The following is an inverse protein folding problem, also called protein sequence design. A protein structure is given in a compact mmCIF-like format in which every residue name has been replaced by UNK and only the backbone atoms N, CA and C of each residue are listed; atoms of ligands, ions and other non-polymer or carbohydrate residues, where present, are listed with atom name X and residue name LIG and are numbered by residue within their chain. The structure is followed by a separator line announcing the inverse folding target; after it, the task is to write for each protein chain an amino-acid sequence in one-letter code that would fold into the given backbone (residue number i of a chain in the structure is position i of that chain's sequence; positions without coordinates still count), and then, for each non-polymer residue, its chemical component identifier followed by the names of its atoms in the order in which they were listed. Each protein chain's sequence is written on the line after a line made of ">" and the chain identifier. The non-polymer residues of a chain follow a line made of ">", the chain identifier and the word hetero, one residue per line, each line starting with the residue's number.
data_IF_011517641432
#
_entry.id   IF_011517641432
#
_cell.length_a   1.000
_cell.length_b   1.000
_cell.length_c   1.000
_cell.angle_alpha   90.00
_cell.angle_beta   90.00
_cell.angle_gamma   90.00
#
_symmetry.space_group_name_H-M   'P 1'
#
loop_
_entity.id
_entity.type
_entity.pdbx_description
1 polymer ?
#
# COMPACT_ATOMS: atom_id res chain seq x y z
N UNK A 1 15.27 71.90 -17.45
CA UNK A 1 16.51 71.65 -16.55
C UNK A 1 16.64 70.00 -15.55
N UNK A 2 17.68 69.22 -15.77
CA UNK A 2 18.13 68.35 -15.23
C UNK A 2 17.16 66.81 -15.69
N UNK A 3 17.01 66.59 -16.64
CA UNK A 3 18.77 65.28 -16.84
C UNK A 3 19.18 63.89 -15.15
N UNK A 4 18.75 62.87 -16.23
CA UNK A 4 18.95 61.57 -14.86
C UNK A 4 19.11 61.35 -13.52
N UNK A 5 17.95 60.45 -13.40
CA UNK A 5 18.93 58.77 -13.14
C UNK A 5 17.54 57.66 -12.63
N UNK A 6 18.40 57.34 -14.24
CA UNK A 6 18.04 55.97 -14.13
C UNK A 6 18.35 54.53 -12.76
N UNK A 7 18.14 55.36 -11.55
CA UNK A 7 19.09 54.15 -10.71
C UNK A 7 18.25 53.87 -9.27
N UNK A 8 16.72 54.36 -9.51
CA UNK A 8 15.87 53.97 -8.61
C UNK A 8 14.68 53.27 -8.84
N UNK A 9 14.94 52.52 -10.02
CA UNK A 9 14.14 51.47 -9.89
C UNK A 9 15.05 49.77 -10.41
N UNK A 10 16.24 49.79 -9.91
CA UNK A 10 16.85 48.96 -9.70
C UNK A 10 17.38 47.97 -8.27
N UNK A 11 16.52 48.97 -7.57
CA UNK A 11 16.91 48.22 -5.89
C UNK A 11 15.53 47.44 -5.48
N UNK A 12 14.39 47.30 -6.27
CA UNK A 12 13.13 45.96 -5.89
C UNK A 12 13.72 44.74 -6.71
N UNK A 13 14.41 44.68 -7.04
CA UNK A 13 15.08 43.69 -7.74
C UNK A 13 16.12 42.36 -7.19
N UNK A 14 16.96 43.19 -6.03
CA UNK A 14 17.50 42.63 -5.49
C UNK A 14 16.94 42.11 -4.02
N UNK A 15 16.60 40.71 -3.69
CA UNK A 15 15.97 40.38 -2.24
C UNK A 15 14.53 40.11 -2.64
N UNK A 16 14.52 38.88 -3.59
CA UNK A 16 13.27 38.09 -3.12
C UNK A 16 13.89 37.21 -4.03
N UNK A 17 14.94 36.41 -4.31
CA UNK A 17 15.29 35.08 -4.98
C UNK A 17 15.18 34.12 -3.55
N UNK A 18 14.09 33.54 -3.11
CA UNK A 18 13.35 32.50 -2.31
C UNK A 18 14.27 31.15 -3.79
N UNK A 19 14.90 30.95 -3.33
CA UNK A 19 15.27 29.51 -4.30
C UNK A 19 13.96 28.82 -5.00
N UNK A 20 13.74 28.90 -6.32
CA UNK A 20 12.98 27.21 -7.16
C UNK A 20 14.01 26.92 -7.19
N UNK A 21 14.49 26.02 -6.55
CA UNK A 21 15.32 24.66 -6.69
C UNK A 21 14.11 23.84 -7.37
N UNK A 22 14.15 23.92 -8.90
CA UNK A 22 13.72 22.51 -9.74
C UNK A 22 15.10 21.61 -9.37
N UNK A 23 14.66 20.96 -8.14
CA UNK A 23 15.80 20.39 -8.12
C UNK A 23 15.28 18.63 -8.12
N UNK A 24 15.81 17.90 -9.45
CA UNK A 24 15.72 16.62 -9.27
C UNK A 24 15.11 15.71 -8.15
N UNK A 25 13.66 15.14 -7.65
CA UNK A 25 13.73 14.47 -6.98
C UNK A 25 14.35 13.07 -7.08
N UNK A 26 15.73 12.72 -6.96
CA UNK A 26 16.50 11.89 -6.71
C UNK A 26 16.81 12.35 -4.93
N UNK A 27 16.31 11.58 -3.53
CA UNK A 27 17.21 11.74 -2.54
C UNK A 27 18.46 12.01 -2.74
N UNK A 28 19.05 12.52 -2.55
CA UNK A 28 20.32 12.93 -2.14
C UNK A 28 20.91 12.18 -0.87
N UNK A 29 20.43 11.28 -0.43
CA UNK A 29 21.10 11.04 0.98
C UNK A 29 23.03 11.37 1.01
N UNK A 30 22.90 12.21 1.51
CA UNK A 30 24.55 12.47 1.99
C UNK A 30 24.70 12.02 3.30
N UNK A 31 25.51 10.78 3.41
CA UNK A 31 26.27 10.09 4.58
C UNK A 31 26.45 8.91 4.58
N UNK A 32 27.77 8.33 4.96
CA UNK A 32 28.09 6.94 5.31
C UNK A 32 27.06 6.97 5.93
N UNK A 33 26.01 5.64 6.77
CA UNK A 33 25.66 5.53 8.11
C UNK A 33 26.34 4.65 8.90
N UNK A 34 26.27 4.92 10.45
CA UNK A 34 26.97 3.94 11.11
C UNK A 34 26.44 2.92 11.75
N UNK A 35 26.94 1.87 12.19
CA UNK A 35 26.43 -0.03 12.03
C UNK A 35 25.27 -0.15 13.32
N UNK A 36 24.50 1.07 13.39
CA UNK A 36 23.76 0.99 14.79
C UNK A 36 22.93 1.59 14.58
N UNK A 37 21.56 2.18 13.72
CA UNK A 37 20.60 3.26 13.64
C UNK A 37 19.46 2.84 13.17
N UNK A 38 18.43 1.94 13.52
CA UNK A 38 17.20 1.52 13.32
C UNK A 38 16.47 2.41 12.48
N UNK A 39 16.36 2.78 11.08
CA UNK A 39 15.92 4.01 10.39
C UNK A 39 14.73 3.26 10.34
N UNK A 40 13.57 3.95 9.56
CA UNK A 40 12.38 3.37 9.35
C UNK A 40 12.32 2.54 8.02
N UNK A 41 12.13 1.50 8.12
CA UNK A 41 12.15 0.56 7.22
C UNK A 41 11.44 1.10 6.00
N UNK A 42 12.38 1.45 5.17
CA UNK A 42 11.52 2.01 3.65
C UNK A 42 10.50 0.79 3.07
N UNK A 43 9.65 0.81 2.59
CA UNK A 43 8.51 -0.22 1.98
C UNK A 43 9.19 -1.19 1.13
N UNK A 44 10.34 -0.26 0.25
CA UNK A 44 11.68 -0.77 -0.77
C UNK A 44 12.75 -1.83 -0.19
N UNK A 45 12.84 -1.17 1.01
CA UNK A 45 14.12 -2.29 1.91
C UNK A 45 13.66 -3.48 2.99
N UNK A 46 12.16 -3.23 2.89
CA UNK A 46 11.32 -4.71 3.39
C UNK A 46 11.26 -5.77 2.15
N UNK A 47 10.90 -4.77 0.91
CA UNK A 47 10.99 -5.78 -0.30
C UNK A 47 11.82 -5.72 -1.72
N UNK A 48 13.38 -6.10 -0.97
CA UNK A 48 14.39 -5.97 -2.14
C UNK A 48 14.65 -5.62 -3.35
N UNK A 49 14.19 -4.83 -3.65
CA UNK A 49 14.50 -4.57 -5.30
C UNK A 49 12.99 -5.06 -6.09
N UNK A 50 11.63 -5.40 -5.49
CA UNK A 50 10.55 -5.62 -5.47
C UNK A 50 11.01 -7.73 -6.15
N UNK A 51 11.60 -8.14 -5.29
CA UNK A 51 11.99 -10.16 -5.57
C UNK A 51 10.95 -10.52 -5.53
N UNK A 52 9.84 -10.18 -4.72
CA UNK A 52 8.55 -11.13 -5.25
C UNK A 52 7.66 -10.61 -6.76
N UNK A 53 8.25 -9.53 -6.98
CA UNK A 53 7.72 -8.90 -8.91
C UNK A 53 8.72 -9.68 -9.53
N UNK A 54 9.77 -10.18 -9.51
CA UNK A 54 10.35 -10.76 -10.87
C UNK A 54 10.41 -12.42 -11.00
N UNK A 55 9.20 -11.70 -11.98
CA UNK A 55 9.02 -13.20 -12.44
C UNK A 55 10.29 -13.78 -13.21
N UNK A 56 9.74 -15.39 -12.25
CA UNK A 56 11.36 -16.44 -13.79
C UNK A 56 10.68 -16.91 -14.64
N UNK A 57 11.72 -16.46 -15.78
CA UNK A 57 11.08 -16.54 -17.27
C UNK A 57 10.53 -18.31 -17.63
N UNK A 58 10.59 -18.81 -16.57
CA UNK A 58 10.50 -20.43 -16.97
C UNK A 58 8.74 -20.72 -16.18
N UNK A 59 8.65 -19.76 -15.14
CA UNK A 59 7.37 -20.37 -14.46
C UNK A 59 5.91 -19.33 -15.54
N UNK A 60 6.76 -18.04 -16.45
CA UNK A 60 5.98 -17.41 -17.12
C UNK A 60 5.46 -18.66 -18.34
N UNK A 61 6.71 -18.90 -19.19
CA UNK A 61 6.08 -20.21 -19.83
C UNK A 61 5.74 -20.92 -19.92
N UNK A 62 5.77 -22.12 -18.33
CA UNK A 62 4.79 -22.57 -17.51
C UNK A 62 3.15 -22.21 -17.76
N UNK A 63 2.82 -21.23 -16.94
CA UNK A 63 1.95 -20.71 -16.89
C UNK A 63 0.95 -20.08 -18.40
N UNK A 64 1.45 -19.81 -19.29
CA UNK A 64 1.24 -19.74 -20.51
C UNK A 64 1.34 -21.23 -21.00
N UNK A 65 1.62 -21.83 -21.12
CA UNK A 65 1.44 -23.72 -21.44
C UNK A 65 0.04 -24.31 -21.22
N UNK A 66 0.15 -23.80 -20.09
CA UNK A 66 -1.14 -24.36 -18.92
C UNK A 66 -2.75 -23.69 -19.49
N UNK A 67 -2.12 -22.42 -19.86
CA UNK A 67 -3.57 -21.42 -20.25
C UNK A 67 -4.06 -21.92 -21.59
N UNK A 68 -3.14 -22.49 -22.21
CA UNK A 68 -3.23 -22.86 -23.57
C UNK A 68 -4.28 -24.44 -23.90
N UNK A 69 -4.24 -24.93 -22.57
CA UNK A 69 -4.89 -26.37 -22.18
C UNK A 69 -5.32 -26.33 -21.12
N UNK A 70 -5.94 -25.37 -20.69
CA UNK A 70 -6.54 -25.45 -19.22
C UNK A 70 -7.84 -25.63 -19.20
N UNK A 71 -8.11 -26.99 -18.67
CA UNK A 71 -9.62 -27.04 -18.46
C UNK A 71 -10.27 -26.21 -17.24
N UNK A 72 -10.46 -24.89 -16.84
CA UNK A 72 -10.82 -24.68 -15.39
C UNK A 72 -12.01 -25.49 -14.88
N UNK A 73 -11.88 -26.08 -13.60
CA UNK A 73 -12.83 -26.68 -13.04
C UNK A 73 -13.88 -26.24 -13.37
N UNK A 74 -15.16 -26.43 -13.89
CA UNK A 74 -16.54 -25.79 -13.42
C UNK A 74 -16.91 -26.32 -12.19
N UNK A 75 -16.96 -25.30 -11.23
CA UNK A 75 -17.52 -25.62 -9.59
C UNK A 75 -18.87 -25.12 -9.87
N UNK A 76 -19.32 -24.57 -10.53
CA UNK A 76 -20.58 -24.01 -10.90
C UNK A 76 -21.72 -24.97 -10.47
N UNK A 77 -21.33 -26.21 -10.66
CA UNK A 77 -22.63 -27.47 -10.45
C UNK A 77 -23.16 -27.92 -8.84
N UNK A 78 -21.64 -27.55 -8.56
CA UNK A 78 -21.24 -28.46 -6.83
C UNK A 78 -21.06 -27.16 -5.92
N UNK A 79 -21.41 -26.03 -5.54
CA UNK A 79 -21.16 -24.99 -4.62
C UNK A 79 -22.79 -24.71 -4.16
N UNK A 80 -22.88 -26.02 -3.16
CA UNK A 80 -23.86 -25.60 -2.39
C UNK A 80 -22.88 -25.36 -0.77
N UNK A 81 -23.22 -24.41 -0.82
CA UNK A 81 -22.70 -23.07 0.20
C UNK A 81 -22.19 -23.61 1.32
N UNK A 82 -20.84 -24.09 1.49
CA UNK A 82 -20.29 -24.40 2.66
C UNK A 82 -18.67 -23.54 2.36
N UNK A 83 -18.76 -23.11 3.94
CA UNK A 83 -17.22 -22.48 4.39
C UNK A 83 -16.59 -21.96 3.63
N UNK A 84 -16.04 -20.78 3.32
CA UNK A 84 -14.96 -20.18 2.90
C UNK A 84 -13.17 -21.16 3.10
N UNK A 85 -13.04 -21.95 3.02
CA UNK A 85 -12.30 -23.17 3.12
C UNK A 85 -11.53 -23.03 1.90
N UNK A 86 -10.55 -23.07 1.68
CA UNK A 86 -9.48 -22.89 0.45
C UNK A 86 -9.53 -24.72 -0.40
N UNK A 87 -10.04 -24.47 -1.32
CA UNK A 87 -10.56 -25.37 -2.27
C UNK A 87 -8.88 -25.92 -2.88
N UNK A 88 -8.28 -26.67 -2.88
CA UNK A 88 -7.28 -27.46 -3.42
C UNK A 88 -8.12 -28.67 -4.55
N UNK A 89 -8.05 -28.52 -5.74
CA UNK A 89 -8.16 -29.28 -7.04
C UNK A 89 -7.16 -30.09 -6.79
N UNK A 90 -7.39 -31.73 -6.26
CA UNK A 90 -6.16 -32.80 -6.89
C UNK A 90 -6.13 -33.18 -7.96
N UNK A 91 -6.70 -33.08 -8.77
CA UNK A 91 -6.57 -32.98 -9.96
C UNK A 91 -6.16 -31.84 -11.14
N UNK A 92 -6.18 -30.81 -10.70
CA UNK A 92 -5.49 -29.65 -11.47
C UNK A 92 -4.17 -28.86 -10.82
N UNK A 93 -3.73 -28.24 -10.85
CA UNK A 93 -2.42 -27.12 -10.40
C UNK A 93 -3.21 -25.77 -9.98
N UNK A 94 -4.73 -26.23 -9.58
CA UNK A 94 -5.29 -25.11 -8.93
C UNK A 94 -5.73 -25.10 -7.65
N UNK A 95 -6.19 -23.74 -6.87
CA UNK A 95 -6.43 -23.59 -5.40
C UNK A 95 -7.37 -22.52 -5.65
N UNK A 96 -9.20 -22.86 -5.11
CA UNK A 96 -9.78 -21.61 -4.95
C UNK A 96 -9.27 -20.81 -3.86
N UNK A 97 -9.45 -19.25 -4.31
CA UNK A 97 -9.13 -18.64 -3.17
C UNK A 97 -10.02 -17.38 -3.37
N UNK A 98 -11.24 -17.17 -3.81
CA UNK A 98 -12.28 -16.71 -3.58
C UNK A 98 -13.37 -16.89 -4.99
N UNK A 99 -14.93 -16.71 -4.44
CA UNK A 99 -16.17 -16.83 -5.22
C UNK A 99 -17.03 -15.88 -5.01
N UNK A 100 -17.64 -15.10 -5.91
CA UNK A 100 -18.67 -14.44 -6.21
C UNK A 100 -19.69 -14.91 -7.13
N UNK A 101 -20.24 -16.14 -6.70
CA UNK A 101 -21.48 -16.64 -7.03
C UNK A 101 -22.55 -16.07 -8.14
N UNK A 102 -23.45 -15.32 -7.04
CA UNK A 102 -24.17 -14.17 -7.49
C UNK A 102 -23.66 -13.83 -8.78
N UNK A 103 -22.57 -13.04 -9.40
CA UNK A 103 -21.89 -12.98 -10.52
C UNK A 103 -21.33 -13.83 -11.48
N UNK A 104 -21.38 -14.92 -11.19
CA UNK A 104 -20.32 -16.16 -11.71
C UNK A 104 -18.93 -16.04 -12.00
N UNK A 105 -18.06 -15.31 -11.26
CA UNK A 105 -17.10 -15.30 -10.55
C UNK A 105 -16.54 -15.46 -9.76
N UNK A 106 -14.77 -16.46 -10.16
CA UNK A 106 -14.31 -17.46 -8.97
C UNK A 106 -12.84 -17.02 -9.65
N UNK A 107 -12.01 -16.93 -8.79
CA UNK A 107 -10.45 -16.59 -8.54
C UNK A 107 -9.96 -17.81 -8.38
N UNK A 108 -8.87 -18.50 -8.89
CA UNK A 108 -7.79 -19.51 -8.62
C UNK A 108 -6.80 -18.79 -9.05
N UNK A 109 -5.95 -19.53 -7.64
CA UNK A 109 -4.25 -19.49 -7.87
C UNK A 109 -3.80 -20.63 -8.41
N UNK A 110 -2.92 -20.09 -9.09
CA UNK A 110 -2.10 -21.36 -10.04
C UNK A 110 -0.74 -21.76 -8.82
N UNK A 111 -1.16 -23.35 -8.80
CA UNK A 111 0.22 -23.93 -7.89
C UNK A 111 1.23 -24.33 -8.89
N UNK A 112 1.71 -23.71 -9.51
CA UNK A 112 3.05 -24.39 -10.19
C UNK A 112 3.83 -25.23 -9.15
N UNK A 113 4.34 -26.40 -10.00
CA UNK A 113 5.34 -27.37 -9.11
C UNK A 113 6.33 -27.19 -8.44
N UNK A 114 6.60 -25.95 -9.21
CA UNK A 114 8.98 -25.13 -9.06
C UNK A 114 8.20 -23.74 -8.45
N UNK A 115 7.26 -22.98 -8.68
CA UNK A 115 7.07 -22.21 -7.85
C UNK A 115 5.85 -21.85 -7.70
N UNK A 116 5.59 -22.59 -6.70
CA UNK A 116 3.63 -22.59 -6.07
C UNK A 116 3.13 -20.84 -5.52
N UNK A 117 2.01 -20.54 -5.68
CA UNK A 117 1.78 -19.64 -5.22
C UNK A 117 1.62 -18.35 -5.99
N UNK A 118 2.19 -18.37 -7.45
CA UNK A 118 2.57 -17.32 -8.60
C UNK A 118 1.22 -17.66 -9.26
N UNK A 119 0.43 -16.79 -9.83
CA UNK A 119 -0.09 -16.48 -10.91
C UNK A 119 -1.84 -16.54 -10.42
N UNK A 120 -2.69 -15.65 -10.80
CA UNK A 120 -4.23 -15.72 -10.92
C UNK A 120 -4.93 -16.34 -12.19
N UNK A 121 -6.12 -16.41 -12.22
CA UNK A 121 -6.98 -16.71 -12.99
C UNK A 121 -8.63 -16.17 -12.43
N UNK A 122 -8.92 -15.39 -12.95
CA UNK A 122 -10.74 -14.90 -12.71
C UNK A 122 -11.14 -15.56 -13.99
N UNK A 123 -11.69 -16.79 -13.34
CA UNK A 123 -13.06 -17.06 -14.39
C UNK A 123 -14.64 -16.54 -14.15
N UNK A 124 -14.52 -15.79 -15.42
CA UNK A 124 -15.36 -14.78 -14.97
C UNK A 124 -16.17 -15.46 -16.20
N UNK A 125 -18.12 -15.70 -15.88
CA UNK A 125 -18.64 -15.88 -17.24
C UNK A 125 -18.05 -17.39 -17.90
N UNK A 126 -18.68 -17.02 -19.49
CA UNK A 126 -18.59 -18.29 -20.43
C UNK A 126 -17.26 -18.34 -20.75
N UNK A 127 -16.45 -17.37 -20.19
CA UNK A 127 -14.67 -17.54 -20.87
C UNK A 127 -13.75 -16.74 -20.04
N UNK A 128 -12.93 -17.58 -18.88
CA UNK A 128 -12.11 -17.32 -18.16
C UNK A 128 -11.09 -16.48 -18.67
N UNK A 129 -10.76 -15.44 -17.84
CA UNK A 129 -9.79 -14.29 -17.62
C UNK A 129 -8.35 -14.61 -17.18
N UNK A 130 -7.19 -14.23 -17.31
CA UNK A 130 -6.12 -15.11 -17.12
C UNK A 130 -5.22 -13.29 -16.68
N UNK A 131 -4.90 -13.55 -15.66
CA UNK A 131 -3.65 -12.42 -15.25
C UNK A 131 -2.60 -12.78 -14.96
N UNK A 132 -1.21 -12.59 -15.18
CA UNK A 132 -0.04 -13.21 -14.59
C UNK A 132 0.20 -12.29 -13.40
N UNK A 133 -0.42 -12.78 -12.44
CA UNK A 133 -0.09 -12.21 -10.98
C UNK A 133 1.31 -12.16 -10.48
N UNK A 134 1.86 -10.76 -10.40
CA UNK A 134 3.03 -10.70 -9.86
C UNK A 134 3.63 -10.99 -8.60
N UNK A 135 2.50 -11.58 -7.58
CA UNK A 135 2.79 -11.90 -6.19
C UNK A 135 2.71 -13.65 -5.83
N UNK A 136 3.41 -14.38 -5.52
CA UNK A 136 3.33 -14.93 -4.16
C UNK A 136 1.82 -14.69 -3.68
N UNK A 137 0.76 -15.47 -3.72
CA UNK A 137 -0.57 -15.43 -3.50
C UNK A 137 -0.70 -15.43 -1.62
N UNK A 138 0.05 -16.27 -1.01
CA UNK A 138 0.39 -16.01 0.17
C UNK A 138 1.87 -15.22 0.92
N UNK A 139 1.39 -14.59 2.11
CA UNK A 139 2.32 -13.65 2.56
C UNK A 139 3.61 -14.44 3.05
N UNK A 140 4.61 -13.71 3.45
CA UNK A 140 5.79 -14.57 4.04
C UNK A 140 5.09 -15.36 5.52
N UNK A 141 3.94 -15.45 5.96
CA UNK A 141 3.39 -15.92 7.04
C UNK A 141 1.95 -17.07 6.53
N UNK A 142 2.19 -17.04 5.06
CA UNK A 142 0.89 -17.88 4.51
C UNK A 142 -0.85 -17.44 4.37
N UNK A 143 -0.62 -15.99 4.44
CA UNK A 143 -1.87 -15.19 4.53
C UNK A 143 -2.61 -15.19 3.19
N UNK A 144 -3.23 -15.72 2.50
CA UNK A 144 -3.86 -15.41 0.95
C UNK A 144 -4.30 -13.97 1.14
N UNK A 145 -4.16 -13.24 0.04
CA UNK A 145 -4.91 -12.10 -0.39
C UNK A 145 -6.54 -12.11 -0.17
N UNK A 146 -7.05 -11.05 0.72
CA UNK A 146 -8.40 -10.57 0.43
C UNK A 146 -8.76 -10.21 -0.97
N UNK A 147 -9.88 -10.64 -1.37
CA UNK A 147 -10.61 -10.11 -2.47
C UNK A 147 -11.96 -9.40 -1.85
N UNK A 148 -12.12 -8.35 -2.92
CA UNK A 148 -13.71 -7.52 -2.65
C UNK A 148 -13.73 -7.25 -4.11
N UNK A 149 -15.29 -7.64 -4.21
CA UNK A 149 -15.63 -7.05 -5.20
C UNK A 149 -16.36 -5.54 -5.13
N UNK A 150 -16.16 -4.85 -6.47
CA UNK A 150 -17.29 -3.38 -6.47
C UNK A 150 -18.74 -3.72 -6.90
N UNK A 151 -19.39 -2.90 -5.71
CA UNK A 151 -21.06 -3.06 -5.72
C UNK A 151 -21.58 -3.03 -7.38
N UNK A 152 -20.72 -2.20 -7.95
CA UNK A 152 -21.21 -2.58 -9.43
C UNK A 152 -20.90 -3.54 -10.00
N UNK A 153 -19.91 -4.58 -9.53
CA UNK A 153 -19.39 -6.09 -10.20
C UNK A 153 -18.41 -5.82 -10.99
N UNK A 154 -17.53 -4.12 -11.20
CA UNK A 154 -17.43 -4.05 -12.19
C UNK A 154 -15.65 -4.35 -11.99
N UNK A 155 -15.22 -4.09 -10.55
CA UNK A 155 -13.72 -4.19 -10.10
C UNK A 155 -13.87 -5.24 -8.67
N UNK A 156 -12.31 -5.84 -9.14
CA UNK A 156 -11.71 -6.61 -8.24
C UNK A 156 -10.87 -5.81 -7.16
N UNK A 157 -11.00 -5.61 -6.13
CA UNK A 157 -9.65 -5.23 -5.22
C UNK A 157 -9.10 -6.41 -4.47
N UNK A 158 -7.75 -6.71 -5.04
CA UNK A 158 -6.76 -7.81 -4.90
C UNK A 158 -6.03 -6.95 -3.29
N UNK A 159 -6.03 -7.26 -2.39
CA UNK A 159 -5.24 -6.40 -1.00
C UNK A 159 -4.34 -7.71 -0.18
N UNK A 160 -3.10 -7.80 -0.93
CA UNK A 160 -2.02 -8.40 -0.60
C UNK A 160 -1.45 -8.28 0.95
N UNK A 161 -1.31 -9.14 1.95
CA UNK A 161 -0.64 -8.96 2.81
C UNK A 161 0.98 -9.08 2.86
N UNK A 162 1.49 -7.79 2.67
CA UNK A 162 2.85 -8.43 2.38
C UNK A 162 3.82 -7.86 3.85
N UNK A 163 4.40 -8.58 4.44
CA UNK A 163 5.21 -7.85 5.71
C UNK A 163 4.36 -8.38 7.12
N UNK A 164 4.08 -9.26 7.62
CA UNK A 164 3.60 -9.54 8.81
C UNK A 164 4.82 -9.91 9.73
N UNK A 165 5.12 -9.98 11.02
CA UNK A 165 6.59 -10.29 11.86
C UNK A 165 7.35 -8.67 11.76
N UNK A 166 7.90 -8.79 13.03
CA UNK A 166 8.85 -7.38 13.84
C UNK A 166 8.13 -6.25 14.00
N UNK A 167 6.85 -6.25 14.22
CA UNK A 167 5.60 -5.16 14.64
C UNK A 167 5.42 -4.32 13.42
N UNK A 168 5.18 -4.67 12.36
CA UNK A 168 4.98 -3.86 11.36
C UNK A 168 3.70 -4.64 10.22
N UNK A 169 2.99 -3.79 9.76
CA UNK A 169 2.08 -4.45 9.00
C UNK A 169 1.47 -3.97 7.49
N UNK A 170 2.07 -4.31 6.54
CA UNK A 170 1.91 -3.63 5.41
C UNK A 170 0.92 -4.40 4.07
N UNK A 171 -0.15 -3.84 3.37
CA UNK A 171 -0.82 -4.29 2.57
C UNK A 171 -0.40 -3.57 1.41
N UNK A 172 -0.89 -4.11 0.23
CA UNK A 172 -0.49 -3.46 -0.93
C UNK A 172 -1.72 -3.57 -1.88
N UNK A 173 -2.41 -3.10 -2.77
CA UNK A 173 -3.53 -3.07 -3.39
C UNK A 173 -3.46 -2.76 -4.82
N UNK A 174 -4.23 -4.01 -5.32
CA UNK A 174 -4.21 -3.92 -7.02
C UNK A 174 -5.70 -4.43 -7.56
N UNK A 175 -6.06 -3.51 -8.84
CA UNK A 175 -7.42 -3.55 -9.00
C UNK A 175 -7.42 -3.74 -10.29
N UNK A 176 -8.04 -4.83 -10.51
CA UNK A 176 -8.39 -5.77 -11.83
C UNK A 176 -9.92 -5.44 -12.51
N UNK A 177 -9.97 -4.32 -13.38
CA UNK A 177 -11.08 -4.22 -14.12
C UNK A 177 -11.27 -4.97 -15.04
N UNK A 178 -12.80 -5.96 -14.37
CA UNK A 178 -13.64 -6.55 -15.33
C UNK A 178 -14.26 -6.38 -16.86
N UNK A 179 -14.75 -4.85 -16.96
CA UNK A 179 -15.31 -4.35 -17.79
C UNK A 179 -14.53 -4.01 -18.71
N UNK A 180 -14.57 -4.74 -20.57
CA UNK A 180 -13.56 -4.94 -21.27
C UNK A 180 -11.90 -5.28 -21.27
N UNK A 181 -11.99 -5.86 -20.12
CA UNK A 181 -10.76 -6.70 -19.05
C UNK A 181 -9.70 -5.60 -19.22
N UNK A 182 -9.25 -4.55 -19.21
CA UNK A 182 -7.71 -4.46 -18.93
C UNK A 182 -6.52 -5.29 -18.71
N UNK A 183 -5.95 -5.19 -19.69
CA UNK A 183 -4.73 -6.73 -20.08
C UNK A 183 -3.75 -6.59 -19.05
N UNK A 184 -4.03 -5.19 -18.04
CA UNK A 184 -2.87 -5.05 -17.05
C UNK A 184 -3.36 -4.32 -15.98
N UNK A 185 -3.53 -4.85 -14.69
CA UNK A 185 -4.38 -4.52 -13.38
C UNK A 185 -3.22 -3.52 -13.33
N UNK A 186 -4.49 -2.42 -12.72
CA UNK A 186 -3.94 -0.94 -11.57
C UNK A 186 -3.09 -1.68 -10.41
N UNK A 187 -1.71 -1.27 -10.58
CA UNK A 187 -1.12 -1.15 -9.24
C UNK A 187 -1.07 0.22 -8.38
N UNK A 188 -1.74 0.31 -6.95
CA UNK A 188 -1.20 1.42 -5.98
C UNK A 188 0.35 0.99 -5.80
N UNK A 189 0.79 2.05 -5.98
CA UNK A 189 1.85 2.45 -6.21
C UNK A 189 2.46 3.22 -4.38
N UNK A 190 3.34 1.89 -3.41
CA UNK A 190 3.04 2.12 -1.89
C UNK A 190 4.13 3.59 -1.89
N UNK A 191 4.96 3.42 -2.65
CA UNK A 191 6.12 4.59 -2.09
C UNK A 191 5.08 6.04 -2.83
N UNK A 192 4.35 5.54 -3.31
CA UNK A 192 3.62 7.26 -3.07
C UNK A 192 2.58 7.24 -2.81
N UNK A 193 1.92 6.32 -2.15
CA UNK A 193 0.64 6.13 -1.37
C UNK A 193 1.54 6.80 0.31
N UNK A 194 2.33 6.38 0.51
CA UNK A 194 3.19 6.61 1.57
C UNK A 194 3.80 8.07 1.76
N UNK A 195 3.83 8.48 0.69
CA UNK A 195 4.57 10.33 0.62
C UNK A 195 3.01 11.10 0.52
N UNK A 196 2.29 10.30 0.06
CA UNK A 196 0.75 11.44 0.40
C UNK A 196 0.01 11.28 1.83
N UNK A 197 0.39 10.07 2.15
CA UNK A 197 -0.02 10.30 3.29
C UNK A 197 0.31 10.56 4.52
N UNK A 198 1.63 10.46 4.33
CA UNK A 198 2.75 12.02 5.23
C UNK A 198 2.54 13.00 5.09
N UNK A 199 1.69 13.30 4.15
CA UNK A 199 0.85 15.45 4.19
C UNK A 199 -0.31 15.09 4.24
N UNK A 200 -1.09 13.98 4.81
CA UNK A 200 -2.54 13.86 4.92
C UNK A 200 -2.38 14.25 6.77
N UNK A 201 -1.37 13.92 7.61
CA UNK A 201 -1.35 13.88 9.07
C UNK A 201 -0.26 15.25 9.12
N UNK A 202 -0.30 15.76 10.79
CA UNK A 202 0.48 16.55 11.13
C UNK A 202 1.00 15.54 12.53
N UNK A 203 2.29 15.44 12.69
CA UNK A 203 2.81 14.59 14.24
C UNK A 203 3.54 15.87 14.56
N UNK A 204 3.17 16.06 15.58
CA UNK A 204 4.29 17.04 16.89
C UNK A 204 4.40 16.52 17.99
N UNK A 205 6.02 16.69 18.47
CA UNK A 205 6.30 16.13 19.83
C UNK A 205 6.34 17.78 20.79
N UNK A 206 6.02 17.25 21.84
CA UNK A 206 5.80 18.25 23.17
C UNK A 206 6.52 17.53 24.07
N UNK A 207 8.23 18.33 23.93
CA UNK A 207 8.70 17.78 25.05
C UNK A 207 9.09 18.26 26.25
N UNK A 208 8.00 19.24 26.76
CA UNK A 208 7.28 19.53 28.21
C UNK A 208 6.28 18.61 28.49
N UNK A 209 5.36 18.49 27.40
CA UNK A 209 4.59 16.84 27.97
C UNK A 209 4.92 15.73 28.23
N UNK A 210 6.09 15.16 27.31
CA UNK A 210 6.46 14.17 26.60
C UNK A 210 5.86 13.46 26.29
N UNK A 211 4.26 13.89 25.08
CA UNK A 211 3.41 13.94 24.46
C UNK A 211 3.52 13.72 22.98
N UNK A 212 3.05 13.48 22.18
CA UNK A 212 3.23 13.81 20.34
C UNK A 212 1.25 13.92 20.40
N UNK A 213 1.48 14.73 19.32
CA UNK A 213 0.14 15.64 19.26
C UNK A 213 -0.20 15.44 17.84
N UNK A 214 -1.29 14.25 17.54
CA UNK A 214 -1.86 13.87 15.92
C UNK A 214 -2.74 14.39 15.46
N UNK A 215 -2.66 15.39 14.10
CA UNK A 215 -3.66 16.31 13.81
C UNK A 215 -3.99 15.46 12.30
N UNK A 216 -5.31 15.00 11.80
CA UNK A 216 -5.38 14.68 10.79
C UNK A 216 -6.66 14.96 9.93
N UNK A 217 -6.75 15.55 9.20
CA UNK A 217 -7.98 16.45 8.65
C UNK A 217 -8.40 16.88 9.34
N UNK A 218 -10.23 17.61 8.98
CA UNK A 218 -10.70 18.47 9.60
C UNK A 218 -11.21 18.04 11.54
N UNK A 219 -10.18 16.52 11.70
CA UNK A 219 -9.97 16.16 13.15
C UNK A 219 -9.52 17.53 13.91
N UNK A 220 -10.22 17.02 15.49
CA UNK A 220 -9.38 18.03 16.82
C UNK A 220 -8.02 17.37 16.52
N UNK A 221 -6.41 17.93 17.09
CA UNK A 221 -5.70 17.77 17.27
C UNK A 221 -5.79 16.36 18.58
N UNK A 222 -5.03 15.29 18.67
CA UNK A 222 -4.91 14.59 19.88
C UNK A 222 -3.75 14.62 20.43
N UNK A 223 -3.08 14.70 21.81
CA UNK A 223 -1.88 14.19 22.33
C UNK A 223 -2.38 12.91 23.03
N UNK A 224 -1.05 11.64 22.78
CA UNK A 224 -0.69 10.48 22.94
C UNK A 224 0.33 10.46 23.64
N UNK A 225 0.73 9.59 24.30
CA UNK A 225 2.07 9.14 24.85
C UNK A 225 2.74 8.17 24.26
N UNK A 226 4.45 8.24 24.51
CA UNK A 226 4.68 7.25 23.85
C UNK A 226 5.45 6.25 24.32
N UNK A 227 5.46 5.44 23.57
CA UNK A 227 6.11 4.17 23.90
C UNK A 227 7.60 3.79 23.56
N UNK A 228 8.05 2.79 23.31
CA UNK A 228 9.59 2.83 23.20
C UNK A 228 10.26 1.34 22.99
N UNK A 229 10.39 0.67 22.33
CA UNK A 229 10.51 -0.83 21.95
C UNK A 229 12.48 -0.41 21.63
N UNK A 230 12.79 -1.42 22.31
CA UNK A 230 14.42 -1.38 22.06
C UNK A 230 15.51 -0.67 22.50
N UNK A 231 14.97 0.53 23.59
CA UNK A 231 15.14 1.66 24.14
C UNK A 231 15.96 1.03 25.06
N UNK A 232 17.22 1.72 25.99
CA UNK A 232 18.17 1.03 26.37
C UNK A 232 17.62 1.84 27.89
N UNK A 233 17.20 1.21 29.22
CA UNK A 233 17.02 1.43 29.85
C UNK A 233 17.13 3.24 30.85
N UNK A 234 16.22 3.95 30.77
CA UNK A 234 16.44 5.17 31.52
C UNK A 234 17.09 6.49 29.97
N UNK A 235 17.04 5.89 28.85
CA UNK A 235 17.26 6.19 27.19
C UNK A 235 15.65 7.39 27.68
N UNK A 236 16.17 8.67 27.02
CA UNK A 236 14.95 9.83 26.96
C UNK A 236 15.11 9.79 25.29
N UNK A 237 13.82 8.97 24.77
CA UNK A 237 14.17 8.59 23.67
C UNK A 237 12.97 9.72 22.93
N UNK A 238 13.50 10.94 21.92
CA UNK A 238 13.08 11.84 21.27
C UNK A 238 12.94 11.92 19.93
N UNK A 239 11.54 11.71 19.38
CA UNK A 239 11.10 11.64 18.14
C UNK A 239 11.40 12.65 17.40
N UNK A 240 12.42 12.70 16.31
CA UNK A 240 12.78 13.72 15.20
C UNK A 240 12.16 13.56 14.10
N UNK A 241 11.36 12.75 13.83
CA UNK A 241 10.30 12.02 12.72
C UNK A 241 9.27 11.77 12.39
N UNK A 242 8.92 11.04 11.23
CA UNK A 242 7.52 9.62 11.08
C UNK A 242 7.55 9.18 10.14
N UNK A 243 6.80 8.44 9.70
CA UNK A 243 6.50 7.66 8.31
C UNK A 243 5.34 6.93 8.55
N UNK A 244 4.74 6.99 7.39
CA UNK A 244 2.86 6.37 7.20
C UNK A 244 3.08 4.96 5.74
N UNK A 245 4.21 4.55 6.13
CA UNK A 245 4.00 3.24 4.79
C UNK A 245 4.38 2.01 5.97
N UNK A 246 4.67 1.82 7.62
CA UNK A 246 4.90 0.69 8.09
C UNK A 246 3.38 -0.21 8.65
N UNK A 247 2.44 0.65 8.65
CA UNK A 247 1.20 -0.01 8.93
C UNK A 247 0.30 0.59 7.95
N UNK A 248 0.05 -0.41 7.36
CA UNK A 248 -1.04 -0.06 5.85
C UNK A 248 -1.79 -1.41 6.15
N UNK A 249 -3.35 -1.15 6.11
CA UNK A 249 -4.15 -2.05 5.78
C UNK A 249 -5.79 -1.26 4.56
N UNK A 250 -6.43 -1.86 3.57
CA UNK A 250 -7.17 -1.57 3.15
C UNK A 250 -8.26 -2.14 3.15
N UNK A 251 -10.03 -1.29 3.24
CA UNK A 251 -11.35 -2.22 3.47
C UNK A 251 -11.99 -1.50 2.71
N UNK A 252 -13.18 -2.08 1.92
CA UNK A 252 -14.15 -1.44 1.46
C UNK A 252 -15.52 -1.14 2.53
N UNK A 253 -15.94 0.02 2.54
CA UNK A 253 -16.75 0.65 3.42
C UNK A 253 -17.86 0.58 2.84
N UNK A 254 -19.21 0.11 2.23
CA UNK A 254 -20.09 0.31 1.03
C UNK A 254 -19.38 0.10 0.18
N UNK A 255 -19.36 1.31 -1.24
CA UNK A 255 -19.04 1.49 -2.14
C UNK A 255 -17.57 2.53 -1.91
N UNK A 256 -17.04 2.75 -1.50
CA UNK A 256 -16.02 3.26 -0.75
C UNK A 256 -14.85 2.86 -0.01
N UNK A 257 -13.17 3.21 -1.04
CA UNK A 257 -12.14 2.57 -0.47
C UNK A 257 -11.65 3.05 0.83
N UNK A 258 -11.45 2.50 1.76
CA UNK A 258 -10.35 2.86 3.08
C UNK A 258 -8.89 2.76 3.02
N UNK A 259 -8.26 3.22 3.12
CA UNK A 259 -6.48 3.23 3.52
C UNK A 259 -6.72 3.10 5.22
N UNK A 260 -6.17 2.54 6.19
CA UNK A 260 -5.72 2.42 7.40
C UNK A 260 -4.61 2.68 7.79
N UNK A 261 -4.01 3.44 8.63
CA UNK A 261 -2.65 3.40 8.59
C UNK A 261 -2.27 4.03 10.09
N UNK A 262 -1.13 3.97 10.59
CA UNK A 262 -0.41 4.42 11.90
C UNK A 262 0.85 4.99 11.03
N UNK A 263 1.36 6.36 12.27
CA UNK A 263 2.81 6.71 12.09
C UNK A 263 3.38 5.87 12.95
N UNK A 264 4.95 5.77 11.95
CA UNK A 264 5.77 5.30 13.15
C UNK A 264 6.65 6.30 13.19
N UNK A 265 6.76 6.70 14.77
CA UNK A 265 7.95 7.46 15.02
C UNK A 265 9.07 7.06 14.99
N UNK A 266 10.25 7.79 14.72
CA UNK A 266 11.47 7.46 15.04
C UNK A 266 12.50 8.72 15.15
N UNK A 267 13.71 8.30 15.64
CA UNK A 267 14.97 9.25 16.16
C UNK A 267 15.74 8.61 15.63
N UNK A 268 17.08 10.13 15.39
CA UNK A 268 18.40 9.77 14.68
C UNK A 268 19.34 9.13 15.67
N UNK A 269 18.47 8.97 16.84
CA UNK A 269 19.79 9.11 18.40
C UNK A 269 19.54 7.41 18.39
N UNK A 270 18.87 6.90 18.30
CA UNK A 270 18.78 5.02 18.60
C UNK A 270 18.03 4.50 17.78
N UNK A 271 17.82 2.85 18.11
CA UNK A 271 17.72 2.15 17.48
C UNK A 271 15.77 1.89 18.14
N UNK A 272 15.39 2.47 19.02
CA UNK A 272 13.92 2.31 19.37
C UNK A 272 13.16 2.36 18.09
N UNK A 273 12.01 1.39 18.11
CA UNK A 273 10.99 1.92 17.66
C UNK A 273 9.97 2.87 18.53
N UNK A 274 9.19 3.93 18.18
CA UNK A 274 8.50 4.39 19.30
C UNK A 274 6.99 4.32 18.33
N UNK A 275 6.21 4.16 19.59
CA UNK A 275 4.79 4.47 19.07
C UNK A 275 3.99 5.33 19.74
N UNK A 276 2.70 5.47 19.46
CA UNK A 276 1.90 5.85 20.10
C UNK A 276 1.22 5.07 21.05
N UNK A 277 0.95 5.04 22.27
CA UNK A 277 0.04 4.23 23.58
C UNK A 277 -1.34 4.95 22.79
N UNK A 278 -2.46 3.85 22.93
CA UNK A 278 -4.02 3.69 23.10
C UNK A 278 -4.28 4.74 21.43
N UNK A 279 -3.26 4.61 20.95
CA UNK A 279 -3.59 5.46 19.33
C UNK A 279 -3.87 4.31 18.30
N UNK A 280 -5.29 4.08 17.85
CA UNK A 280 -5.83 3.19 16.80
C UNK A 280 -5.23 3.05 15.70
N UNK A 281 -5.34 4.11 14.82
CA UNK A 281 -5.51 4.34 13.16
C UNK A 281 -5.45 5.48 13.04
N UNK A 282 -5.41 6.24 11.77
CA UNK A 282 -5.85 7.08 10.78
C UNK A 282 -6.22 6.46 9.39
N UNK A 283 -7.95 6.83 9.71
CA UNK A 283 -8.25 6.41 8.04
C UNK A 283 -8.63 7.58 6.88
N UNK A 284 -8.18 7.10 5.80
CA UNK A 284 -8.37 8.00 4.55
C UNK A 284 -9.18 7.36 3.52
N UNK A 285 -9.55 8.22 3.01
CA UNK A 285 -10.64 7.42 1.92
C UNK A 285 -9.92 7.79 0.19
N UNK A 286 -9.65 6.50 -0.20
CA UNK A 286 -8.89 6.73 -1.74
C UNK A 286 -10.00 6.87 -2.93
N UNK A 287 -10.03 7.89 -3.60
CA UNK A 287 -11.02 7.52 -4.93
C UNK A 287 -9.84 7.68 -6.03
N UNK A 288 -10.30 6.82 -7.15
CA UNK A 288 -9.68 6.62 -8.14
C UNK A 288 -10.08 7.54 -9.17
N UNK A 289 -9.31 7.94 -9.63
CA UNK A 289 -9.55 9.32 -11.21
C UNK A 289 -9.24 7.90 -12.29
N UNK A 290 -10.10 8.06 -13.56
CA UNK A 290 -10.77 7.18 -14.80
C UNK A 290 -10.57 8.21 -15.93
N UNK A 291 -9.31 7.76 -16.63
CA UNK A 291 -9.50 8.26 -18.06
C UNK A 291 -10.51 8.19 -18.75
N UNK A 292 -10.34 8.71 -20.42
CA UNK A 292 -11.52 9.01 -21.14
C UNK A 292 -12.28 7.37 -21.69
N UNK A 293 -10.93 6.62 -20.96
CA UNK A 293 -11.14 5.09 -21.99
C UNK A 293 -12.05 4.65 -20.35
N UNK A 294 -11.70 4.68 -19.53
CA UNK A 294 -12.35 4.27 -18.34
C UNK A 294 -11.29 3.42 -17.26
N UNK A 295 -10.26 4.24 -17.55
CA UNK A 295 -9.07 2.99 -17.24
C UNK A 295 -8.06 3.76 -16.14
N UNK A 296 -7.74 3.06 -15.36
CA UNK A 296 -7.77 4.00 -13.67
C UNK A 296 -6.09 4.32 -14.11
N UNK A 297 -5.95 6.02 -14.12
CA UNK A 297 -5.11 6.82 -14.19
C UNK A 297 -4.24 7.50 -12.89
N UNK A 298 -4.97 7.47 -11.86
CA UNK A 298 -4.60 7.90 -10.79
C UNK A 298 -5.57 7.44 -9.65
N UNK A 299 -5.34 8.23 -8.58
CA UNK A 299 -5.96 8.74 -7.16
C UNK A 299 -5.64 9.66 -6.59
N UNK A 300 -6.89 9.81 -5.70
CA UNK A 300 -6.37 10.90 -4.66
C UNK A 300 -7.11 10.49 -3.14
N UNK A 301 -6.68 11.07 -2.44
CA UNK A 301 -6.67 11.08 -0.98
C UNK A 301 -7.33 11.82 0.04
N UNK A 302 -8.43 11.60 0.20
CA UNK A 302 -9.39 12.96 0.61
C UNK A 302 -9.90 12.65 2.11
N UNK A 303 -11.38 12.34 2.37
CA UNK A 303 -11.42 12.73 3.73
C UNK A 303 -10.50 11.49 4.71
N UNK A 304 -9.39 12.69 5.77
CA UNK A 304 -8.74 11.61 6.34
C UNK A 304 -8.91 11.77 8.11
N UNK A 305 -9.24 10.95 9.13
CA UNK A 305 -9.94 10.76 10.13
C UNK A 305 -9.05 10.10 11.46
N UNK A 306 -9.15 10.47 12.51
CA UNK A 306 -8.41 9.58 13.49
C UNK A 306 -9.58 8.26 13.63
N UNK A 307 -9.24 7.44 14.41
CA UNK A 307 -9.88 6.32 14.76
C UNK A 307 -9.51 6.31 15.97
N UNK A 308 -10.60 6.50 17.00
CA UNK A 308 -11.20 6.45 18.63
C UNK A 308 -11.55 5.16 18.85
N UNK A 309 -10.74 4.71 20.45
CA UNK A 309 -11.21 3.95 20.97
C UNK A 309 -12.86 4.27 21.48
N UNK A 310 -13.71 3.74 21.60
CA UNK A 310 -14.95 3.33 22.19
C UNK A 310 -14.64 3.33 23.30
#
# INVERSE_FOLDING_TARGET
>A
MEVCSKKQKLYVLGIVLILIVTGSLLSKRSKPFGENTLQPLLVREMYASGSMLERSKTFAARFESYMETAAIPNIREDSTGQDTAIITDPKSDLTLLQEFPEQDIYIWGYNDVEEPGYGLIFDVGDTPHIDSFPYFYESNHGIPPDFILSADGKTIFCICHTGFGTGFSVSELILFQLEDFQIEPYYLNIDELSDRLNDTIQVVYDADMDAVTVSAGGSDPKSYRLSAVGAEPGERIIPTGYFCGNFLSFSLQGEQLFVHFKPTLYTDASNAAIYLDDFLEVTAQIVFQYDDSGEIDGYEICETNILEKK
#
